data_IF_470030424754
#
_entry.id   IF_470030424754
#
_cell.length_a   1.000
_cell.length_b   1.000
_cell.length_c   1.000
_cell.angle_alpha   90.00
_cell.angle_beta   90.00
_cell.angle_gamma   90.00
#
_symmetry.space_group_name_H-M   'P 1'
#
loop_
_entity.id
_entity.type
_entity.pdbx_description
1 polymer ?
#
# COMPACT_ATOMS: atom_id res chain seq x y z
N UNK A 1 -0.98 11.83 5.61
CA UNK A 1 -0.11 10.87 4.81
C UNK A 1 0.10 11.34 3.48
N UNK A 2 1.23 11.29 3.50
CA UNK A 2 1.67 11.38 2.23
C UNK A 2 2.30 10.44 1.39
N UNK A 3 1.30 10.78 0.25
CA UNK A 3 1.21 10.09 -1.21
C UNK A 3 2.28 10.15 -2.46
N UNK A 4 2.21 9.22 -3.13
CA UNK A 4 2.89 9.37 -4.13
C UNK A 4 2.37 10.10 -5.41
N UNK A 5 2.74 11.37 -5.87
CA UNK A 5 2.08 12.12 -6.69
C UNK A 5 2.41 12.08 -8.18
N UNK A 6 3.20 11.89 -8.37
CA UNK A 6 4.12 12.13 -9.50
C UNK A 6 3.83 10.53 -10.81
N UNK A 7 3.87 11.00 -11.68
CA UNK A 7 3.53 9.75 -12.33
C UNK A 7 4.70 9.28 -12.65
N UNK A 8 5.77 10.22 -12.67
CA UNK A 8 7.82 9.33 -12.88
C UNK A 8 7.59 8.81 -11.73
N UNK A 9 7.27 9.06 -10.35
CA UNK A 9 7.86 8.34 -9.45
C UNK A 9 7.14 7.30 -9.08
N UNK A 10 5.65 7.14 -9.53
CA UNK A 10 5.14 5.80 -9.28
C UNK A 10 5.57 4.42 -10.54
N UNK A 11 6.04 5.00 -11.32
CA UNK A 11 6.33 4.25 -12.46
C UNK A 11 8.04 3.76 -11.80
N UNK A 12 8.50 4.72 -11.27
CA UNK A 12 9.93 4.28 -10.79
C UNK A 12 9.87 2.91 -9.67
N UNK A 13 8.46 3.55 -8.71
CA UNK A 13 8.63 2.47 -7.48
C UNK A 13 7.68 1.44 -8.42
N UNK A 14 6.73 1.25 -9.13
CA UNK A 14 6.55 -0.42 -9.76
C UNK A 14 7.44 -0.78 -10.43
N UNK A 15 8.19 -0.16 -11.23
CA UNK A 15 9.39 -0.73 -11.65
C UNK A 15 10.42 -1.61 -11.23
N UNK A 16 10.79 -0.50 -10.03
CA UNK A 16 12.28 -1.04 -9.27
C UNK A 16 11.99 -1.45 -8.01
N UNK A 17 10.47 -1.47 -7.50
CA UNK A 17 10.05 -2.17 -6.28
C UNK A 17 10.17 -3.83 -6.14
N UNK A 18 9.95 -4.17 -5.15
CA UNK A 18 9.56 -5.81 -4.54
C UNK A 18 8.37 -5.82 -4.63
N UNK A 19 7.96 -6.92 -5.58
CA UNK A 19 6.22 -7.26 -5.44
C UNK A 19 5.78 -8.74 -4.42
N UNK A 20 4.88 -8.39 -3.51
CA UNK A 20 4.50 -9.12 -2.70
C UNK A 20 2.79 -9.20 -3.27
N UNK A 21 2.59 -10.17 -2.59
CA UNK A 21 0.75 -11.08 -3.07
C UNK A 21 0.49 -11.31 -1.97
N UNK A 22 -0.62 -10.73 -2.00
CA UNK A 22 -1.51 -11.38 -1.04
C UNK A 22 -3.67 -11.10 -1.89
N UNK A 23 -3.99 -12.32 -1.23
CA UNK A 23 -5.44 -12.05 -1.78
C UNK A 23 -6.37 -11.04 -1.90
N UNK A 24 -5.96 -10.24 -1.14
CA UNK A 24 -6.61 -8.85 -0.24
C UNK A 24 -5.78 -7.87 -0.99
N UNK A 25 -4.58 -7.69 -0.58
CA UNK A 25 -3.66 -6.76 -1.62
C UNK A 25 -2.16 -7.13 -2.10
N UNK A 26 -2.22 -6.13 -3.52
CA UNK A 26 -0.79 -6.49 -3.65
C UNK A 26 -0.16 -5.53 -3.67
N UNK A 27 1.22 -5.44 -3.21
CA UNK A 27 2.22 -4.25 -2.69
C UNK A 27 3.40 -4.16 -3.42
N UNK A 28 3.96 -3.26 -3.78
CA UNK A 28 5.68 -2.55 -4.02
C UNK A 28 5.53 -1.97 -3.44
N UNK A 29 6.96 -2.73 -3.22
CA UNK A 29 7.78 -1.65 -1.95
C UNK A 29 9.47 -1.11 -2.50
N UNK A 30 9.48 -0.09 -2.38
CA UNK A 30 11.09 -0.25 -2.80
C UNK A 30 12.11 1.22 -1.81
N UNK A 31 12.96 1.69 -1.90
CA UNK A 31 14.03 2.29 -0.95
C UNK A 31 13.18 3.65 -1.56
N UNK A 32 13.35 5.00 -0.59
CA UNK A 32 12.98 5.96 -0.96
C UNK A 32 14.61 6.62 -1.71
N UNK A 33 14.65 7.29 -2.36
CA UNK A 33 16.05 8.13 -2.98
C UNK A 33 16.96 8.64 -2.11
N UNK A 34 16.09 9.82 -1.54
CA UNK A 34 16.52 10.70 -0.83
C UNK A 34 16.43 9.73 0.90
N UNK A 35 18.04 9.83 1.61
CA UNK A 35 17.98 9.66 2.81
C UNK A 35 17.17 10.71 3.40
N UNK A 36 16.71 10.06 4.59
CA UNK A 36 15.87 10.52 5.68
C UNK A 36 14.42 10.85 4.86
N UNK A 37 14.00 10.63 4.30
CA UNK A 37 12.59 10.83 3.75
C UNK A 37 11.37 10.04 4.51
N UNK A 38 10.24 10.71 4.81
CA UNK A 38 9.48 9.52 5.58
C UNK A 38 8.76 8.74 4.84
N UNK A 39 8.75 8.51 3.69
CA UNK A 39 8.29 7.85 2.53
C UNK A 39 6.76 8.09 2.59
N UNK A 40 6.52 7.30 1.48
CA UNK A 40 5.26 8.02 0.96
C UNK A 40 4.53 6.53 0.33
N UNK A 41 3.33 6.68 0.11
CA UNK A 41 2.06 5.31 -0.28
C UNK A 41 1.34 5.91 -1.35
N UNK A 42 0.99 5.00 -2.48
CA UNK A 42 -0.20 5.10 -3.17
C UNK A 42 -1.21 4.09 -3.64
N UNK A 43 -2.39 4.38 -4.02
CA UNK A 43 -3.28 3.16 -4.15
C UNK A 43 -3.55 3.27 -5.33
N UNK A 44 -4.13 2.18 -5.95
CA UNK A 44 -4.22 2.16 -7.04
C UNK A 44 -5.47 0.79 -7.12
N UNK A 45 -6.32 1.29 -8.13
CA UNK A 45 -7.54 -0.15 -8.30
C UNK A 45 -7.65 -0.26 -10.10
N UNK A 46 -7.62 -1.10 -10.64
CA UNK A 46 -7.09 -1.27 -12.11
C UNK A 46 -9.18 -1.08 -12.22
N UNK A 47 -9.01 -1.08 -14.26
CA UNK A 47 -10.21 -0.25 -14.19
C UNK A 47 -10.49 -2.28 -14.58
N UNK A 48 -10.21 -3.38 -14.42
CA UNK A 48 -10.74 -4.50 -14.69
C UNK A 48 -11.71 -4.69 -13.51
N UNK A 49 -11.44 -4.20 -12.01
CA UNK A 49 -11.96 -4.18 -10.94
C UNK A 49 -14.04 -3.99 -11.00
N UNK A 50 -14.10 -3.20 -11.96
CA UNK A 50 -15.09 -2.76 -12.33
C UNK A 50 -15.53 -0.82 -12.42
N UNK A 51 -16.51 -0.39 -11.91
CA UNK A 51 -16.52 1.01 -12.54
C UNK A 51 -15.88 1.63 -11.90
N UNK A 52 -16.21 3.34 -11.63
CA UNK A 52 -15.53 3.76 -10.97
C UNK A 52 -15.95 4.18 -9.16
N UNK A 53 -17.37 3.57 -9.05
CA UNK A 53 -17.86 3.58 -7.78
C UNK A 53 -17.09 2.30 -7.20
N UNK A 54 -16.56 0.87 -7.38
CA UNK A 54 -16.10 -0.15 -7.37
C UNK A 54 -14.84 0.24 -6.92
N UNK A 55 -14.17 1.19 -8.41
CA UNK A 55 -12.98 1.13 -7.80
C UNK A 55 -11.76 2.67 -6.50
N UNK A 56 -13.38 3.58 -6.36
CA UNK A 56 -12.95 4.08 -5.39
C UNK A 56 -13.45 3.26 -4.40
N UNK A 57 -14.10 2.59 -3.51
CA UNK A 57 -14.27 1.75 -2.72
C UNK A 57 -13.18 1.09 -2.05
N UNK A 58 -12.73 0.59 -3.46
CA UNK A 58 -11.76 -0.73 -3.21
C UNK A 58 -10.61 0.59 -2.49
N UNK A 59 -10.11 1.26 -3.53
CA UNK A 59 -9.00 2.47 -2.61
C UNK A 59 -9.46 2.89 -1.49
N UNK A 60 -10.60 3.52 -0.64
CA UNK A 60 -10.82 3.76 0.57
C UNK A 60 -10.40 2.12 1.62
N UNK A 61 -10.74 1.35 0.93
CA UNK A 61 -10.63 0.24 1.58
C UNK A 61 -8.62 -0.40 2.08
N UNK A 62 -8.27 0.07 1.05
CA UNK A 62 -6.77 0.29 1.02
C UNK A 62 -6.18 1.11 1.70
N UNK A 63 -6.75 2.48 1.99
CA UNK A 63 -5.89 3.54 2.62
C UNK A 63 -6.40 3.79 4.27
N UNK A 64 -7.57 3.02 4.40
CA UNK A 64 -8.08 2.91 5.36
C UNK A 64 -6.89 1.66 6.11
N UNK A 65 -6.71 0.57 5.86
CA UNK A 65 -6.11 -0.20 5.73
C UNK A 65 -4.61 0.33 6.54
N UNK A 66 -3.88 0.99 5.12
CA UNK A 66 -2.55 1.77 5.78
C UNK A 66 -2.63 2.83 6.84
N UNK A 67 -3.97 3.53 7.17
CA UNK A 67 -3.69 4.49 7.90
C UNK A 67 -3.38 3.34 9.35
N UNK A 68 -3.98 2.20 9.35
CA UNK A 68 -4.14 1.66 10.62
C UNK A 68 -2.61 0.77 10.98
N UNK A 69 -2.27 0.52 9.69
CA UNK A 69 -0.33 -0.25 9.90
C UNK A 69 0.18 0.98 9.91
N UNK A 70 -0.40 2.34 9.79
CA UNK A 70 1.03 3.54 10.21
C UNK A 70 1.60 3.66 9.48
N UNK A 71 1.03 3.34 8.11
CA UNK A 71 1.90 4.08 6.82
C UNK A 71 1.47 5.48 6.50
N UNK A 72 2.74 6.13 5.86
CA UNK A 72 3.58 5.51 5.26
C UNK A 72 5.03 4.98 6.13
N UNK A 73 5.82 4.56 5.74
CA UNK A 73 6.95 4.06 6.51
C UNK A 73 7.96 4.56 5.76
N UNK A 74 8.88 5.54 7.12
CA UNK A 74 10.25 6.19 6.60
C UNK A 74 11.13 5.30 6.26
N UNK A 75 11.69 6.27 5.23
CA UNK A 75 12.48 5.42 4.08
C UNK A 75 12.32 4.56 2.60
N UNK A 76 10.91 4.40 3.00
CA UNK A 76 10.27 3.32 1.86
C UNK A 76 8.98 3.85 1.26
N UNK A 77 9.08 3.80 0.13
CA UNK A 77 7.89 4.29 -0.74
C UNK A 77 6.86 2.60 -1.25
N UNK A 78 5.71 3.00 -1.14
CA UNK A 78 4.69 1.33 -1.02
C UNK A 78 3.89 2.35 -2.34
N UNK A 79 3.51 1.27 -2.93
CA UNK A 79 2.18 1.16 -3.87
C UNK A 79 1.01 0.40 -3.04
N UNK A 80 0.11 0.05 -3.07
CA UNK A 80 -1.47 -0.76 -2.59
C UNK A 80 -1.95 -0.90 -3.51
N UNK A 81 -2.32 -2.16 -4.19
CA UNK A 81 -3.01 -2.36 -5.02
C UNK A 81 -3.97 -2.93 -4.92
N UNK A 82 -5.28 -3.08 -5.15
CA UNK A 82 -6.83 -3.49 -5.20
C UNK A 82 -6.87 -4.66 -5.97
N UNK A 83 -7.21 -5.75 -4.91
CA UNK A 83 -7.81 -7.10 -5.83
C UNK A 83 -9.20 -7.08 -5.88
N UNK A 84 -9.70 -7.88 -6.80
CA UNK A 84 -11.28 -8.16 -6.84
C UNK A 84 -11.76 -8.23 -5.04
N UNK A 85 -10.81 -8.95 -3.97
CA UNK A 85 -11.53 -9.06 -3.01
C UNK A 85 -11.50 -8.37 -1.95
N UNK A 86 -10.68 -7.32 -2.14
CA UNK A 86 -9.99 -5.69 -1.28
C UNK A 86 -11.79 -5.42 -1.07
N UNK A 87 -12.61 -5.20 -1.93
CA UNK A 87 -13.63 -4.12 -1.74
C UNK A 87 -14.78 -5.04 -0.63
N UNK A 88 -14.47 -6.47 -0.16
CA UNK A 88 -15.33 -7.00 0.41
C UNK A 88 -14.88 -7.51 1.63
N UNK A 89 -13.32 -7.19 1.98
CA UNK A 89 -13.05 -7.50 3.26
C UNK A 89 -13.09 -6.37 4.45
N UNK A 90 -12.97 -7.56 5.81
CA UNK A 90 -13.31 -6.61 6.90
C UNK A 90 -11.94 -5.82 7.02
N UNK A 91 -12.21 -4.37 8.02
CA UNK A 91 -10.91 -3.65 8.69
C UNK A 91 -10.13 -4.73 8.79
N UNK A 92 -10.30 -5.63 9.99
CA UNK A 92 -9.35 -6.16 10.81
C UNK A 92 -8.33 -7.32 9.58
N UNK A 93 -9.68 -7.88 8.58
CA UNK A 93 -8.57 -8.68 7.57
C UNK A 93 -8.06 -7.96 6.44
N UNK A 94 -8.03 -6.36 6.24
CA UNK A 94 -7.17 -5.91 5.91
C UNK A 94 -6.35 -5.54 6.29
N UNK A 95 -6.18 -4.95 7.78
CA UNK A 95 -5.33 -4.55 8.12
C UNK A 95 -4.06 -6.18 8.28
N UNK A 96 -4.31 -6.72 9.27
CA UNK A 96 -3.73 -8.07 8.87
C UNK A 96 -2.97 -8.59 7.96
N UNK A 97 -3.61 -8.37 6.62
CA UNK A 97 -2.97 -8.73 5.44
C UNK A 97 -1.72 -7.86 5.07
N UNK A 98 -2.59 -6.49 5.45
CA UNK A 98 -1.03 -5.38 4.98
C UNK A 98 0.15 -5.78 6.31
N UNK A 99 -0.23 -6.21 7.54
CA UNK A 99 0.68 -6.37 8.09
C UNK A 99 1.93 -7.80 7.96
N UNK A 100 0.61 -8.84 7.44
CA UNK A 100 1.47 -9.83 6.76
C UNK A 100 2.78 -9.55 5.98
N UNK A 101 1.98 -8.26 4.47
CA UNK A 101 3.39 -8.46 3.68
C UNK A 101 4.00 -7.29 4.07
N UNK A 102 4.15 -6.38 5.00
CA UNK A 102 4.97 -5.71 5.96
C UNK A 102 5.90 -6.20 6.27
N UNK A 103 5.95 -7.17 6.93
CA UNK A 103 6.74 -8.23 7.61
C UNK A 103 7.40 -9.34 6.22
N UNK A 104 7.11 -9.57 5.39
CA UNK A 104 7.44 -9.96 4.33
C UNK A 104 8.37 -9.54 3.71
N UNK A 105 8.28 -8.16 3.74
CA UNK A 105 8.90 -7.46 2.99
C UNK A 105 10.06 -7.27 3.92
N UNK A 106 10.62 -7.51 5.04
CA UNK A 106 11.10 -7.25 5.77
C UNK A 106 11.23 -5.78 6.49
N UNK A 107 10.00 -4.97 6.76
CA UNK A 107 9.60 -4.15 6.99
C UNK A 107 8.88 -3.90 8.30
N UNK A 108 9.01 -3.74 9.72
CA UNK A 108 8.40 -3.85 10.91
C UNK A 108 7.16 -2.58 10.35
N UNK A 109 5.85 -2.90 10.79
CA UNK A 109 5.01 -1.51 10.92
C UNK A 109 5.85 -0.99 11.95
N UNK A 110 5.36 0.49 11.60
CA UNK A 110 5.79 0.93 12.37
C UNK A 110 4.43 0.98 14.03
N UNK A 111 5.31 1.04 14.72
CA UNK A 111 4.58 0.56 16.21
C UNK A 111 4.49 1.96 16.94
N UNK A 112 4.00 2.03 18.18
CA UNK A 112 3.93 2.83 18.81
C UNK A 112 4.81 2.16 19.77
N UNK A 113 6.18 2.52 20.63
CA UNK A 113 6.84 2.06 21.29
C UNK A 113 6.25 2.04 22.68
N UNK A 114 5.53 1.12 23.31
CA UNK A 114 4.91 0.96 24.20
C UNK A 114 5.95 1.85 25.72
#
# INVERSE_FOLDING_TARGET
MQTIKSHQDFERVFTQGKRLNHPLIRMVICDCVSEGDPGRVAFAAAKRLGNAVVRNRSKRVLREAAHSCHLPIEGREIILFATPRTRAASPEEMTAALESLLRRAGVAPREEKA
#
